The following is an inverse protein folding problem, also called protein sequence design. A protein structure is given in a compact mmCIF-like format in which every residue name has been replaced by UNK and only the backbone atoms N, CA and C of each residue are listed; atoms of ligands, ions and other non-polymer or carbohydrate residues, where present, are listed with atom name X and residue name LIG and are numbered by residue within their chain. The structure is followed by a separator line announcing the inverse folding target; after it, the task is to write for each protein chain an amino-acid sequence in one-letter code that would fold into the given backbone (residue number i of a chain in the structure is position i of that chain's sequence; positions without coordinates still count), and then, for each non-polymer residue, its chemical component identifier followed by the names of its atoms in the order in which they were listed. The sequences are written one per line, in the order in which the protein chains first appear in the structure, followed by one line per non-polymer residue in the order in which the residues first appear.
data_IF_206775741775
#
_entry.id   IF_206775741775
#
_cell.length_a   1.000
_cell.length_b   1.000
_cell.length_c   1.000
_cell.angle_alpha   90.00
_cell.angle_beta   90.00
_cell.angle_gamma   90.00
#
_symmetry.space_group_name_H-M   'P 1'
#
loop_
_entity.id
_entity.type
_entity.pdbx_description
1 polymer ?
#
# COMPACT_ATOMS: atom_id res chain seq x y z
N UNK A 1 -23.48 -24.06 0.85
CA UNK A 1 -23.53 -23.61 -0.49
C UNK A 1 -22.41 -23.38 -0.34
N UNK A 2 -22.04 -24.21 -1.32
CA UNK A 2 -20.68 -23.94 -2.11
C UNK A 2 -20.16 -22.65 -2.77
N UNK A 3 -18.97 -22.35 -2.48
CA UNK A 3 -18.13 -21.06 -2.55
C UNK A 3 -17.61 -21.03 -4.34
N UNK A 4 -17.79 -19.76 -4.75
CA UNK A 4 -16.82 -20.26 -5.93
C UNK A 4 -15.15 -20.49 -6.05
N UNK A 5 -14.84 -21.72 -6.13
CA UNK A 5 -13.25 -21.58 -6.08
C UNK A 5 -12.35 -20.55 -6.91
N UNK A 6 -11.77 -20.54 -6.82
CA UNK A 6 -10.23 -19.75 -7.51
C UNK A 6 -9.16 -19.86 -7.27
N UNK A 7 -8.35 -19.86 -8.34
CA UNK A 7 -7.06 -20.35 -8.52
C UNK A 7 -5.99 -19.39 -7.83
N UNK A 8 -5.29 -19.10 -7.23
CA UNK A 8 -4.40 -18.21 -6.62
C UNK A 8 -3.29 -17.67 -7.73
N UNK A 9 -3.12 -16.64 -8.23
CA UNK A 9 -2.01 -16.22 -9.19
C UNK A 9 -0.61 -16.13 -9.34
N UNK A 10 -0.35 -16.19 -7.37
CA UNK A 10 0.79 -16.72 -6.51
C UNK A 10 1.10 -17.78 -6.67
N UNK A 11 0.41 -18.66 -6.11
CA UNK A 11 0.71 -19.86 -5.39
C UNK A 11 0.33 -20.91 -6.34
N UNK A 12 -0.70 -20.86 -7.87
CA UNK A 12 -1.42 -21.63 -8.62
C UNK A 12 -2.39 -22.77 -7.85
N UNK A 13 -2.45 -22.65 -6.25
CA UNK A 13 -3.36 -23.43 -5.64
C UNK A 13 -4.91 -22.83 -5.91
N UNK A 14 -5.64 -23.47 -5.53
CA UNK A 14 -7.60 -23.84 -5.63
C UNK A 14 -8.12 -23.29 -4.33
N UNK A 15 -8.95 -22.54 -3.86
CA UNK A 15 -9.40 -21.20 -2.70
C UNK A 15 -10.23 -21.46 -2.81
N UNK A 16 -11.40 -21.37 -1.67
CA UNK A 16 -12.43 -20.87 -1.62
C UNK A 16 -12.66 -19.45 -1.40
N UNK A 17 -13.33 -18.53 -2.45
CA UNK A 17 -13.71 -17.02 -2.45
C UNK A 17 -15.19 -17.20 -1.40
N UNK A 18 -14.76 -16.14 -0.22
CA UNK A 18 -15.69 -15.65 0.45
C UNK A 18 -16.49 -14.94 0.14
N UNK A 19 -17.71 -14.18 0.34
CA UNK A 19 -18.30 -12.89 -0.19
C UNK A 19 -18.12 -12.17 0.75
N UNK A 20 -17.66 -11.07 0.95
CA UNK A 20 -17.87 -9.70 1.23
C UNK A 20 -16.36 -9.31 1.78
N UNK A 21 -15.18 -9.86 0.97
CA UNK A 21 -14.03 -9.37 0.91
C UNK A 21 -13.51 -8.61 -0.38
N UNK A 22 -13.82 -7.39 -0.55
CA UNK A 22 -13.28 -7.32 -2.23
C UNK A 22 -11.85 -7.08 -2.18
N UNK A 23 -10.59 -7.33 -1.68
CA UNK A 23 -9.62 -7.94 -1.70
C UNK A 23 -8.64 -8.88 -2.69
N UNK A 24 -9.55 -10.03 -2.64
CA UNK A 24 -9.06 -11.28 -2.61
C UNK A 24 -9.47 -11.35 -4.19
N UNK A 25 -9.55 -10.88 -5.24
CA UNK A 25 -9.84 -11.38 -6.81
C UNK A 25 -8.89 -12.27 -7.19
N UNK A 26 -7.91 -12.32 -7.05
CA UNK A 26 -6.78 -12.97 -7.81
C UNK A 26 -5.68 -13.51 -6.43
N UNK A 27 -5.63 -13.57 -5.58
CA UNK A 27 -4.58 -14.34 -4.59
C UNK A 27 -5.44 -14.63 -3.37
N UNK A 28 -4.94 -15.66 -2.89
CA UNK A 28 -5.63 -16.74 -2.10
C UNK A 28 -5.07 -15.61 -0.36
N UNK A 29 -6.04 -16.16 0.87
CA UNK A 29 -5.12 -15.44 2.12
C UNK A 29 -3.67 -15.67 2.26
N UNK A 30 -3.21 -16.29 2.17
CA UNK A 30 -1.81 -16.39 2.43
C UNK A 30 -1.11 -15.97 1.52
N UNK A 31 -1.04 -15.35 0.07
CA UNK A 31 -0.74 -14.65 -0.58
C UNK A 31 -0.87 -12.87 -0.46
N UNK A 32 -2.19 -12.77 0.08
CA UNK A 32 -2.39 -11.67 0.28
C UNK A 32 -2.68 -10.82 1.60
N UNK A 33 -2.07 -11.81 2.92
CA UNK A 33 -2.14 -11.07 4.15
C UNK A 33 -0.99 -10.58 3.75
N UNK A 34 -1.02 -9.06 3.87
CA UNK A 34 0.01 -8.14 4.32
C UNK A 34 0.96 -8.55 5.74
N UNK A 35 2.27 -8.90 5.60
CA UNK A 35 3.13 -8.81 6.57
C UNK A 35 2.34 -7.55 7.84
N UNK A 36 1.68 -8.46 8.95
CA UNK A 36 1.04 -7.67 9.95
C UNK A 36 2.36 -6.72 10.29
N UNK A 37 2.15 -5.72 10.00
CA UNK A 37 3.34 -4.38 9.84
C UNK A 37 1.94 -3.68 10.57
N UNK A 38 1.98 -3.84 12.35
CA UNK A 38 0.58 -3.19 12.52
C UNK A 38 0.39 -2.13 12.11
N UNK A 39 -1.01 -1.87 12.20
CA UNK A 39 -1.33 -0.23 12.45
C UNK A 39 -1.35 0.02 13.42
N UNK A 40 -0.17 -0.09 14.69
CA UNK A 40 0.08 1.31 15.25
C UNK A 40 0.67 1.98 14.39
N UNK A 41 -0.28 3.23 14.50
CA UNK A 41 0.70 4.66 14.02
C UNK A 41 1.89 4.36 15.21
N UNK A 42 2.90 4.18 14.65
CA UNK A 42 4.27 4.43 15.33
C UNK A 42 4.22 5.95 15.98
N UNK A 43 4.07 6.22 17.18
CA UNK A 43 4.34 7.22 17.74
C UNK A 43 5.73 8.17 17.58
N UNK A 44 5.06 9.04 16.15
CA UNK A 44 6.44 9.43 15.67
C UNK A 44 6.43 10.50 16.86
N UNK A 45 7.46 10.83 16.92
CA UNK A 45 7.93 11.80 18.07
C UNK A 45 7.34 13.19 17.02
N UNK A 46 7.71 14.36 18.01
CA UNK A 46 7.71 15.75 17.14
C UNK A 46 8.54 16.31 16.51
N UNK A 47 9.91 15.90 17.25
CA UNK A 47 10.58 16.21 16.22
C UNK A 47 10.87 15.24 14.91
N UNK A 48 10.67 13.95 14.76
CA UNK A 48 10.14 12.95 13.91
C UNK A 48 9.36 13.86 12.75
N UNK A 49 7.94 14.29 13.48
CA UNK A 49 7.58 14.93 12.35
C UNK A 49 7.90 16.29 11.74
N UNK A 50 8.25 17.08 12.67
CA UNK A 50 8.79 18.10 11.63
C UNK A 50 10.12 17.91 10.82
N UNK A 51 11.31 16.82 10.56
CA UNK A 51 11.72 16.78 10.29
C UNK A 51 11.00 16.22 8.89
N UNK A 52 10.57 15.28 8.96
CA UNK A 52 9.59 14.74 7.86
C UNK A 52 8.82 15.92 7.12
N UNK A 53 8.28 16.81 7.42
CA UNK A 53 7.47 18.19 6.86
C UNK A 53 8.43 19.01 6.40
N UNK A 54 9.72 19.22 6.81
CA UNK A 54 10.34 19.77 6.06
C UNK A 54 11.02 19.31 5.14
N UNK A 55 11.56 18.07 5.24
CA UNK A 55 11.80 16.62 3.96
C UNK A 55 11.06 17.07 2.90
N UNK A 56 9.70 16.96 3.35
CA UNK A 56 8.86 16.83 2.24
C UNK A 56 8.20 17.96 1.34
N UNK A 57 8.47 18.99 2.54
CA UNK A 57 8.73 20.64 1.45
C UNK A 57 9.66 20.96 0.96
N UNK A 58 11.26 20.67 0.70
CA UNK A 58 12.13 20.71 0.09
C UNK A 58 11.84 19.90 -0.98
N UNK A 59 11.18 18.54 -1.18
CA UNK A 59 11.04 17.45 -2.40
C UNK A 59 9.56 18.43 -3.15
N UNK A 60 8.83 19.34 -2.48
CA UNK A 60 7.53 19.67 -3.03
C UNK A 60 8.32 21.01 -3.70
N UNK A 61 9.08 21.34 -3.25
CA UNK A 61 9.76 23.17 -3.95
C UNK A 61 10.31 22.37 -4.82
N UNK A 62 11.76 21.31 -5.07
CA UNK A 62 12.51 20.87 -5.90
C UNK A 62 11.42 20.21 -7.19
N UNK A 63 10.56 19.31 -6.96
CA UNK A 63 9.18 19.30 -8.26
C UNK A 63 8.70 20.03 -8.38
N UNK A 64 8.35 21.52 -8.01
CA UNK A 64 8.31 22.69 -9.02
C UNK A 64 8.92 23.13 -9.64
N UNK A 65 9.95 23.39 -8.87
CA UNK A 65 11.09 24.33 -9.64
C UNK A 65 11.28 23.44 -11.00
N UNK A 66 11.46 22.02 -11.10
CA UNK A 66 11.89 21.18 -12.05
C UNK A 66 10.31 21.65 -13.04
N UNK A 67 9.22 21.49 -12.98
CA UNK A 67 8.42 21.36 -13.94
C UNK A 67 8.09 23.03 -14.23
N UNK A 68 8.10 23.84 -13.20
CA UNK A 68 8.13 25.42 -14.01
C UNK A 68 9.18 26.11 -14.22
N UNK A 69 10.12 25.71 -14.02
CA UNK A 69 11.54 25.85 -14.51
C UNK A 69 10.80 25.37 -16.58
N UNK A 70 11.36 26.39 -17.40
CA UNK A 70 10.48 27.00 -18.41
C UNK A 70 11.95 26.76 -19.25
N UNK A 71 12.79 25.77 -19.46
CA UNK A 71 14.05 25.58 -19.88
C UNK A 71 13.23 24.50 -21.17
N UNK A 72 12.70 25.71 -21.98
CA UNK A 72 12.15 25.23 -23.32
C UNK A 72 12.53 27.14 -23.77
#
# INVERSE_FOLDING_TARGET
MAFPIKVCVACEEEFELKPGKPGFANRCPECSEPEATGDGKQRMDADERKNIAEVNEARRQSMRNLLYRKDS
#
